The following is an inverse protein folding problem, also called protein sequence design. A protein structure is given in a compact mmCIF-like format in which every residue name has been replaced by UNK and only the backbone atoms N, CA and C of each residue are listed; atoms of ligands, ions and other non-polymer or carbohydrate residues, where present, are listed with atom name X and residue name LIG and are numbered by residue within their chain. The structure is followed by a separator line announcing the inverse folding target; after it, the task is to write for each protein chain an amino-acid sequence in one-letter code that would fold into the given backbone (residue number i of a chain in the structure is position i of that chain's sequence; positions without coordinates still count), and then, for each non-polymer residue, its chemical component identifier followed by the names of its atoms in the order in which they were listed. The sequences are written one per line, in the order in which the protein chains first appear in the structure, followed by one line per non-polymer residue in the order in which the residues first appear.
data_IF_365309000290
#
_entry.id   IF_365309000290
#
_cell.length_a   1.000
_cell.length_b   1.000
_cell.length_c   1.000
_cell.angle_alpha   90.00
_cell.angle_beta   90.00
_cell.angle_gamma   90.00
#
_symmetry.space_group_name_H-M   'P 1'
#
loop_
_entity.id
_entity.type
_entity.pdbx_description
1 polymer ?
#
# COMPACT_ATOMS: atom_id res chain seq x y z
N UNK A 1 -5.53 6.18 11.20
CA UNK A 1 -6.62 4.91 11.19
C UNK A 1 -7.78 4.89 10.55
N UNK A 2 -8.33 6.22 9.96
CA UNK A 2 -9.02 5.94 8.72
C UNK A 2 -9.00 5.47 7.51
N UNK A 3 -7.51 5.48 7.40
CA UNK A 3 -6.97 5.29 5.48
C UNK A 3 -6.39 3.58 5.87
N UNK A 4 -5.99 3.25 7.04
CA UNK A 4 -5.83 2.08 7.64
C UNK A 4 -7.10 1.06 7.41
N UNK A 5 -8.26 1.66 7.90
CA UNK A 5 -9.38 0.78 7.83
C UNK A 5 -9.99 0.84 6.29
N UNK A 6 -9.27 1.83 5.77
CA UNK A 6 -9.81 1.95 4.63
C UNK A 6 -9.53 1.16 3.05
N UNK A 7 -7.88 1.10 3.48
CA UNK A 7 -6.84 -0.20 3.24
C UNK A 7 -7.51 -1.22 3.14
N UNK A 8 -7.86 -1.72 4.36
CA UNK A 8 -8.53 -3.05 4.61
C UNK A 8 -9.40 -3.43 4.21
N UNK A 9 -10.72 -2.63 3.98
CA UNK A 9 -11.90 -2.80 3.46
C UNK A 9 -11.46 -3.04 2.48
N UNK A 10 -10.62 -2.04 1.55
CA UNK A 10 -10.76 -2.57 0.10
C UNK A 10 -9.95 -3.78 -0.43
N UNK A 11 -9.02 -4.37 0.35
CA UNK A 11 -8.57 -5.30 0.64
C UNK A 11 -9.25 -6.31 0.47
N UNK A 12 -10.60 -6.40 1.46
CA UNK A 12 -11.03 -7.65 1.34
C UNK A 12 -11.95 -7.31 0.27
N UNK A 13 -12.60 -6.47 0.14
CA UNK A 13 -13.79 -6.46 -0.91
C UNK A 13 -12.93 -6.62 -2.54
N UNK A 14 -11.24 -6.93 -2.61
CA UNK A 14 -10.69 -7.31 -3.89
C UNK A 14 -10.32 -8.59 -3.25
N UNK A 15 -10.50 -9.48 -2.62
CA UNK A 15 -10.48 -10.93 -1.84
C UNK A 15 -12.03 -11.62 -2.08
N UNK A 16 -13.01 -10.37 -1.95
CA UNK A 16 -14.60 -11.13 -2.23
C UNK A 16 -14.50 -10.97 -3.67
N UNK A 17 -14.47 -9.65 -4.74
CA UNK A 17 -14.29 -9.85 -5.83
C UNK A 17 -13.34 -10.69 -6.65
N UNK A 18 -12.59 -11.02 -5.89
CA UNK A 18 -11.49 -12.42 -6.90
C UNK A 18 -12.07 -14.03 -6.32
N UNK A 19 -12.65 -13.82 -5.57
CA UNK A 19 -13.52 -14.85 -5.06
C UNK A 19 -14.92 -15.25 -6.23
N UNK A 20 -15.67 -14.07 -6.73
CA UNK A 20 -16.76 -13.71 -7.54
C UNK A 20 -16.26 -14.11 -8.48
N UNK A 21 -15.21 -13.63 -9.21
CA UNK A 21 -14.74 -13.56 -10.57
C UNK A 21 -14.48 -15.63 -10.38
N UNK A 22 -13.56 -15.74 -9.85
CA UNK A 22 -13.76 -17.86 -9.59
C UNK A 22 -14.95 -18.52 -9.90
N UNK A 23 -15.95 -17.78 -8.98
CA UNK A 23 -16.73 -18.39 -9.38
C UNK A 23 -17.98 -18.01 -10.65
N UNK A 24 -17.73 -17.20 -11.38
CA UNK A 24 -18.51 -16.84 -12.58
C UNK A 24 -17.78 -17.43 -13.66
N UNK A 25 -16.16 -17.33 -13.37
CA UNK A 25 -15.15 -18.43 -14.43
C UNK A 25 -15.92 -19.69 -14.31
N UNK A 26 -16.14 -20.28 -13.10
CA UNK A 26 -16.89 -21.49 -13.21
C UNK A 26 -17.93 -22.36 -13.65
N UNK A 27 -18.77 -20.77 -13.59
CA UNK A 27 -20.53 -20.48 -14.54
C UNK A 27 -20.38 -20.73 -15.54
N UNK A 28 -19.31 -19.69 -16.27
CA UNK A 28 -19.27 -19.56 -17.23
C UNK A 28 -18.46 -21.29 -17.94
N UNK A 29 -17.59 -21.33 -17.20
CA UNK A 29 -17.20 -23.27 -17.89
C UNK A 29 -18.18 -24.28 -18.40
N UNK A 30 -18.89 -24.03 -17.05
CA UNK A 30 -20.34 -25.04 -17.15
C UNK A 30 -21.36 -24.58 -18.18
N UNK A 31 -21.21 -23.23 -18.61
CA UNK A 31 -22.37 -22.83 -19.66
C UNK A 31 -21.75 -23.52 -21.09
N UNK A 32 -20.55 -22.88 -20.85
CA UNK A 32 -19.66 -23.40 -22.35
C UNK A 32 -19.67 -25.50 -22.22
N UNK A 33 -19.81 -25.95 -21.25
CA UNK A 33 -19.69 -27.69 -21.88
C UNK A 33 -21.26 -27.77 -22.24
N UNK A 34 -22.60 -27.06 -21.50
CA UNK A 34 -23.98 -27.46 -21.87
C UNK A 34 -24.10 -26.62 -23.64
N UNK A 35 -23.44 -26.06 -24.11
CA UNK A 35 -23.86 -25.57 -25.00
C UNK A 35 -23.01 -26.53 -26.03
N UNK A 36 -22.00 -26.77 -25.28
CA UNK A 36 -21.64 -27.81 -26.91
C UNK A 36 -22.18 -29.19 -26.55
N UNK A 37 -22.83 -29.50 -25.66
CA UNK A 37 -23.60 -30.98 -25.44
C UNK A 37 -24.81 -30.75 -26.34
N UNK A 38 -25.57 -29.30 -25.77
CA UNK A 38 -26.88 -29.10 -26.72
C UNK A 38 -26.76 -28.94 -28.48
N UNK A 39 -24.88 -28.50 -29.04
CA UNK A 39 -24.75 -28.39 -30.49
C UNK A 39 -24.79 -29.81 -30.58
N UNK A 40 -23.88 -31.35 -29.97
CA UNK A 40 -23.74 -32.33 -30.31
C UNK A 40 -24.87 -33.07 -30.59
N UNK A 41 -25.87 -32.64 -29.39
CA UNK A 41 -27.72 -33.15 -29.47
C UNK A 41 -27.85 -32.66 -30.90
N UNK A 42 -27.85 -31.92 -31.25
CA UNK A 42 -28.43 -30.76 -32.34
C UNK A 42 -27.92 -31.71 -33.50
N UNK A 43 -26.78 -31.86 -33.57
CA UNK A 43 -26.43 -32.35 -34.83
C UNK A 43 -26.74 -33.94 -34.80
N UNK A 44 -26.83 -34.74 -33.91
CA UNK A 44 -27.81 -36.28 -33.98
C UNK A 44 -29.22 -36.23 -34.21
N UNK A 45 -29.58 -34.72 -33.24
CA UNK A 45 -30.91 -34.80 -34.20
C UNK A 45 -31.16 -34.45 -35.28
N UNK A 46 -30.60 -33.71 -35.83
CA UNK A 46 -30.32 -33.47 -37.64
C UNK A 46 -29.90 -34.96 -38.56
N UNK A 47 -28.57 -35.47 -37.29
CA UNK A 47 -28.39 -36.75 -38.64
C UNK A 47 -29.62 -37.69 -38.94
N UNK A 48 -30.67 -37.74 -37.75
CA UNK A 48 -31.78 -39.05 -37.26
C UNK A 48 -32.47 -38.62 -37.75
N UNK A 49 -32.80 -37.18 -38.90
CA UNK A 49 -33.92 -36.91 -39.86
C UNK A 49 -34.18 -37.46 -40.95
N UNK A 50 -33.17 -38.31 -40.56
CA UNK A 50 -32.71 -39.58 -42.34
C UNK A 50 -33.44 -40.53 -42.70
N UNK A 51 -33.77 -40.90 -41.52
CA UNK A 51 -34.50 -42.16 -40.92
C UNK A 51 -35.50 -42.06 -40.22
N UNK A 52 -36.67 -41.75 -40.55
CA UNK A 52 -38.30 -42.42 -40.34
C UNK A 52 -38.92 -41.64 -38.93
N UNK A 53 -38.90 -40.49 -38.72
CA UNK A 53 -40.53 -39.84 -37.46
C UNK A 53 -39.90 -38.54 -38.02
N UNK A 54 -41.10 -38.22 -39.18
CA UNK A 54 -40.30 -36.34 -39.27
C UNK A 54 -40.98 -35.56 -37.69
N UNK A 55 -42.21 -36.08 -37.42
CA UNK A 55 -42.75 -35.28 -36.76
C UNK A 55 -42.24 -34.88 -34.92
N UNK A 56 -41.68 -36.34 -34.34
CA UNK A 56 -40.96 -36.33 -32.96
C UNK A 56 -39.42 -35.78 -33.08
N UNK A 57 -38.94 -35.49 -34.36
CA UNK A 57 -37.39 -35.02 -34.67
C UNK A 57 -37.46 -33.87 -34.51
N UNK A 58 -38.42 -33.08 -35.19
CA UNK A 58 -38.31 -31.67 -35.76
C UNK A 58 -38.45 -31.41 -34.12
N UNK A 59 -39.90 -31.87 -33.05
CA UNK A 59 -39.97 -31.70 -31.88
C UNK A 59 -38.59 -31.28 -31.07
N UNK A 60 -38.32 -32.87 -31.31
CA UNK A 60 -36.51 -32.43 -30.66
C UNK A 60 -35.59 -31.50 -30.66
N UNK A 61 -35.82 -31.32 -32.29
CA UNK A 61 -34.51 -30.23 -32.57
C UNK A 61 -34.81 -29.05 -32.45
N UNK A 62 -36.26 -28.36 -32.10
CA UNK A 62 -37.06 -27.09 -31.58
C UNK A 62 -36.80 -26.97 -30.41
N UNK A 63 -36.77 -28.54 -29.91
CA UNK A 63 -36.47 -27.97 -28.55
C UNK A 63 -35.08 -27.69 -27.86
N UNK A 64 -34.06 -28.59 -28.54
CA UNK A 64 -32.89 -28.65 -28.56
C UNK A 64 -32.30 -27.21 -29.51
N UNK A 65 -33.09 -26.66 -30.03
CA UNK A 65 -32.18 -25.08 -30.76
C UNK A 65 -32.96 -24.27 -29.90
N UNK A 66 -33.89 -24.34 -28.85
CA UNK A 66 -34.39 -23.35 -27.81
C UNK A 66 -33.30 -23.17 -26.25
N UNK A 67 -33.14 -24.48 -25.95
CA UNK A 67 -32.01 -24.57 -24.63
C UNK A 67 -30.77 -23.84 -25.53
N UNK A 68 -29.76 -24.97 -26.43
CA UNK A 68 -28.65 -23.58 -27.11
C UNK A 68 -29.14 -22.19 -27.17
N UNK A 69 -30.01 -21.80 -27.62
CA UNK A 69 -30.20 -20.16 -27.53
C UNK A 69 -30.21 -19.31 -25.89
N UNK A 70 -30.89 -20.19 -25.27
CA UNK A 70 -31.20 -20.28 -23.73
C UNK A 70 -29.29 -20.09 -23.09
N UNK A 71 -28.83 -20.97 -22.95
CA UNK A 71 -27.22 -21.26 -22.75
C UNK A 71 -26.47 -20.24 -23.40
N UNK A 72 -26.90 -20.26 -24.84
CA UNK A 72 -25.56 -18.86 -25.36
C UNK A 72 -25.86 -17.44 -24.66
N UNK A 73 -27.35 -17.12 -24.43
CA UNK A 73 -27.54 -16.15 -23.34
C UNK A 73 -27.17 -16.12 -22.39
N UNK A 74 -27.28 -16.82 -21.56
CA UNK A 74 -26.84 -17.09 -20.15
C UNK A 74 -24.94 -17.00 -20.22
N UNK A 75 -24.61 -17.62 -21.07
CA UNK A 75 -23.33 -17.62 -21.45
C UNK A 75 -21.94 -15.99 -21.71
N UNK A 76 -23.16 -15.29 -22.59
CA UNK A 76 -22.78 -13.76 -22.53
C UNK A 76 -23.32 -12.88 -21.81
N UNK A 77 -24.06 -13.66 -20.83
CA UNK A 77 -24.48 -12.56 -19.51
C UNK A 77 -23.42 -12.72 -18.71
N UNK A 78 -22.94 -13.99 -18.75
CA UNK A 78 -22.03 -14.20 -17.69
C UNK A 78 -20.38 -13.46 -17.79
N UNK A 79 -20.22 -13.33 -19.37
CA UNK A 79 -18.57 -12.96 -20.12
C UNK A 79 -19.07 -11.79 -19.72
N UNK A 80 -19.60 -10.96 -19.53
CA UNK A 80 -20.18 -9.66 -19.39
C UNK A 80 -19.75 -9.43 -17.85
N UNK A 81 -20.19 -9.81 -17.08
CA UNK A 81 -20.27 -10.28 -15.49
C UNK A 81 -18.88 -10.12 -15.26
N UNK A 82 -17.74 -11.28 -15.48
CA UNK A 82 -16.56 -11.44 -15.48
C UNK A 82 -15.73 -10.60 -16.01
N UNK A 83 -15.85 -9.93 -17.41
CA UNK A 83 -15.48 -9.00 -17.85
C UNK A 83 -15.18 -7.08 -16.13
N UNK A 84 -16.73 -6.81 -16.35
CA UNK A 84 -17.17 -6.33 -15.24
C UNK A 84 -16.49 -6.22 -13.68
N UNK A 85 -16.31 -7.47 -13.59
CA UNK A 85 -15.44 -7.86 -12.20
C UNK A 85 -14.33 -7.48 -12.18
N UNK A 86 -13.43 -7.94 -13.30
CA UNK A 86 -11.93 -7.54 -13.86
C UNK A 86 -12.02 -6.35 -13.37
N UNK A 87 -12.74 -5.62 -14.60
CA UNK A 87 -12.71 -4.25 -14.21
C UNK A 87 -12.67 -3.39 -12.80
N UNK A 88 -13.63 -3.98 -11.96
CA UNK A 88 -13.72 -2.89 -10.69
C UNK A 88 -12.47 -3.95 -10.08
N UNK A 89 -11.55 -5.19 -10.44
CA UNK A 89 -10.31 -4.94 -9.25
C UNK A 89 -9.67 -4.51 -9.53
N UNK A 90 -9.14 -3.80 -10.83
CA UNK A 90 -8.38 -3.12 -11.35
C UNK A 90 -8.55 -1.49 -10.51
N UNK A 91 -9.84 -1.18 -11.01
CA UNK A 91 -10.37 -0.22 -10.17
C UNK A 91 -10.14 -0.38 -8.70
N UNK A 92 -10.29 -0.82 -8.00
CA UNK A 92 -9.52 -1.28 -6.28
C UNK A 92 -8.42 -1.11 -6.08
N UNK A 93 -7.26 -1.56 -7.20
CA UNK A 93 -6.34 -1.72 -7.04
C UNK A 93 -5.68 -0.31 -7.09
N UNK A 94 -6.09 0.42 -8.22
CA UNK A 94 -5.64 2.03 -8.71
C UNK A 94 -5.84 2.66 -7.27
N UNK A 95 -7.34 2.48 -6.81
CA UNK A 95 -7.76 3.75 -5.51
C UNK A 95 -6.78 3.02 -4.23
N UNK A 96 -6.40 2.11 -4.00
CA UNK A 96 -5.89 1.84 -3.10
C UNK A 96 -4.68 2.24 -3.15
N UNK A 97 -3.47 1.80 -4.21
CA UNK A 97 -2.37 2.63 -4.48
C UNK A 97 -2.42 4.11 -4.43
N UNK A 98 -3.35 4.39 -5.12
CA UNK A 98 -3.80 6.71 -4.71
C UNK A 98 -3.77 6.80 -3.29
N UNK A 99 -4.36 5.74 -2.59
CA UNK A 99 -4.48 6.29 -1.36
C UNK A 99 -3.53 5.97 -0.27
N UNK A 100 -2.31 5.05 -0.63
CA UNK A 100 -1.11 5.07 -0.04
C UNK A 100 -0.22 5.88 -0.49
N UNK A 101 -0.39 6.20 -2.14
CA UNK A 101 0.65 7.31 -2.34
C UNK A 101 0.24 8.98 -1.24
N UNK A 102 -1.01 9.19 -1.39
CA UNK A 102 -1.48 9.86 -0.75
C UNK A 102 -1.01 10.75 0.72
N UNK A 103 -0.85 9.42 1.60
CA UNK A 103 -0.32 9.09 2.77
C UNK A 103 1.49 9.04 2.70
N UNK A 104 1.71 8.62 1.82
CA UNK A 104 3.45 8.75 1.75
C UNK A 104 3.86 10.14 1.74
N UNK A 105 2.90 10.76 0.69
CA UNK A 105 3.13 12.57 0.52
C UNK A 105 3.02 13.09 1.50
N UNK A 106 1.89 12.82 2.84
CA UNK A 106 1.81 13.59 3.65
C UNK A 106 3.17 13.38 4.77
N UNK A 107 3.47 12.02 4.60
CA UNK A 107 4.82 11.79 5.48
C UNK A 107 6.16 12.67 4.81
N UNK A 108 5.87 12.74 3.52
CA UNK A 108 7.08 13.12 2.84
C UNK A 108 6.95 14.29 3.33
N UNK A 109 6.33 15.59 3.11
CA UNK A 109 5.95 16.42 3.04
C UNK A 109 6.23 16.96 4.68
N UNK A 110 6.12 16.54 6.11
CA UNK A 110 5.98 16.48 7.03
C UNK A 110 7.91 16.35 7.20
N UNK A 111 7.99 15.77 6.59
CA UNK A 111 9.93 15.14 7.36
C UNK A 111 10.64 16.03 6.13
N UNK A 112 10.33 17.06 5.08
CA UNK A 112 10.82 17.82 4.36
C UNK A 112 10.59 18.97 5.31
N UNK A 113 9.56 19.48 5.75
CA UNK A 113 9.48 20.43 7.01
C UNK A 113 10.41 20.28 7.82
N UNK A 114 10.41 19.04 8.40
CA UNK A 114 11.50 18.66 9.97
C UNK A 114 13.08 19.22 9.09
N UNK A 115 13.58 18.51 8.03
CA UNK A 115 14.75 18.78 7.45
C UNK A 115 14.96 20.75 7.44
N UNK A 116 14.02 21.03 7.15
CA UNK A 116 14.17 22.69 6.45
C UNK A 116 14.12 23.26 7.79
N UNK A 117 13.76 22.86 9.38
CA UNK A 117 13.62 22.99 10.49
C UNK A 117 15.16 22.92 11.18
N UNK A 118 15.45 21.66 10.50
CA UNK A 118 17.48 21.75 10.84
C UNK A 118 18.10 22.53 10.01
N UNK A 119 17.48 23.32 9.18
CA UNK A 119 18.52 23.53 8.07
C UNK A 119 19.18 23.09 7.09
N UNK A 120 18.91 21.96 6.79
CA UNK A 120 19.26 21.01 5.93
C UNK A 120 19.02 21.29 4.51
N UNK A 121 19.54 21.23 3.36
CA UNK A 121 19.75 21.28 1.89
C UNK A 121 19.18 20.13 1.37
N UNK A 122 18.93 19.26 2.39
CA UNK A 122 18.56 17.66 2.07
C UNK A 122 17.07 17.82 1.54
N UNK A 123 16.34 17.04 1.01
CA UNK A 123 14.69 16.76 0.76
C UNK A 123 14.61 15.17 0.43
N UNK A 124 13.87 14.90 0.78
CA UNK A 124 12.98 13.56 0.75
C UNK A 124 12.35 13.50 -0.37
N UNK A 125 12.15 12.36 -1.12
CA UNK A 125 11.24 12.10 -2.00
C UNK A 125 10.76 10.21 -1.56
N UNK A 126 9.57 10.29 -1.44
CA UNK A 126 8.94 9.23 -0.86
C UNK A 126 7.90 8.41 -2.67
N UNK A 127 8.40 7.57 -2.85
CA UNK A 127 7.40 6.91 -4.06
C UNK A 127 7.13 5.78 -3.45
N UNK A 128 5.53 5.56 -3.43
CA UNK A 128 5.19 3.92 -3.68
C UNK A 128 4.70 3.46 -4.62
N UNK A 129 5.37 3.15 -5.76
CA UNK A 129 5.26 2.80 -6.83
C UNK A 129 6.55 2.86 -7.56
N UNK A 130 6.43 1.51 -8.06
CA UNK A 130 7.82 1.59 -9.34
C UNK A 130 7.26 1.00 -10.81
N UNK A 131 7.87 1.60 -12.45
CA UNK A 131 7.58 1.05 -13.13
C UNK A 131 8.58 0.03 -13.45
N UNK A 132 8.61 -1.13 -14.03
CA UNK A 132 9.68 -1.52 -14.35
C UNK A 132 9.93 -1.70 -15.89
N UNK A 133 10.86 -1.93 -16.22
CA UNK A 133 11.28 -2.09 -17.99
C UNK A 133 10.10 -2.29 -18.48
N UNK A 134 8.93 -3.57 -18.40
CA UNK A 134 7.64 -3.54 -19.29
C UNK A 134 6.51 -2.85 -19.49
N UNK A 135 6.79 -1.13 -18.48
CA UNK A 135 5.31 -0.67 -17.71
C UNK A 135 4.74 -1.37 -17.22
N UNK A 136 4.92 -2.09 -16.18
CA UNK A 136 3.80 -2.72 -15.50
C UNK A 136 4.25 -1.85 -13.95
N UNK A 137 3.46 -1.63 -13.09
CA UNK A 137 3.72 -0.63 -12.55
C UNK A 137 3.54 -2.24 -10.88
N UNK A 138 4.50 -1.53 -10.18
CA UNK A 138 4.66 -2.67 -8.80
C UNK A 138 4.37 -1.88 -7.73
N UNK A 139 3.95 -2.64 -6.49
CA UNK A 139 3.84 -1.35 -5.23
C UNK A 139 5.07 -1.80 -4.78
N UNK A 140 5.96 -0.71 -4.40
CA UNK A 140 7.47 -0.72 -3.76
C UNK A 140 7.92 1.04 -3.21
N UNK A 141 7.98 0.73 -2.16
CA UNK A 141 8.40 2.18 -1.04
C UNK A 141 9.63 2.62 -1.52
N UNK A 142 9.62 3.79 -1.96
CA UNK A 142 11.36 3.90 -2.50
C UNK A 142 11.06 5.35 -1.91
N UNK A 143 12.61 5.27 -1.05
CA UNK A 143 12.63 6.57 -0.52
C UNK A 143 14.30 7.31 -1.13
N UNK A 144 14.04 8.12 -1.81
CA UNK A 144 15.38 8.92 -2.25
C UNK A 144 15.67 9.80 -1.46
N UNK A 145 16.56 10.57 -1.43
CA UNK A 145 17.70 11.44 -0.54
C UNK A 145 17.70 12.69 -1.73
N UNK A 146 17.32 13.78 -2.12
CA UNK A 146 17.76 14.89 -3.17
C UNK A 146 18.90 15.80 -2.38
N UNK A 147 20.38 15.79 -2.76
CA UNK A 147 20.93 16.99 -1.99
C UNK A 147 21.30 18.35 -2.34
N UNK A 148 21.44 19.43 -1.79
CA UNK A 148 21.48 21.11 -2.64
C UNK A 148 21.54 21.13 -3.71
N UNK A 149 22.19 19.98 -4.32
CA UNK A 149 22.46 20.35 -5.82
C UNK A 149 21.30 19.88 -6.67
N UNK A 150 20.41 19.06 -6.48
CA UNK A 150 19.37 18.24 -6.42
C UNK A 150 19.26 17.14 -7.03
N UNK A 151 20.42 16.66 -7.10
CA UNK A 151 21.18 15.55 -7.38
C UNK A 151 20.43 13.89 -6.54
N UNK A 152 19.37 13.01 -6.70
CA UNK A 152 19.45 12.04 -6.33
C UNK A 152 20.08 10.76 -5.73
N UNK A 153 20.47 10.81 -4.11
CA UNK A 153 21.17 10.25 -3.90
C UNK A 153 21.31 8.61 -3.12
N UNK A 154 21.79 7.28 -3.28
CA UNK A 154 20.94 6.62 -2.21
C UNK A 154 21.26 7.10 -0.98
N UNK A 155 20.19 7.15 0.46
CA UNK A 155 20.37 7.05 2.06
C UNK A 155 21.90 6.72 2.36
N UNK A 156 22.84 6.07 2.28
CA UNK A 156 24.06 4.97 1.86
C UNK A 156 25.05 5.98 1.98
N UNK A 157 25.34 6.95 0.62
CA UNK A 157 26.28 7.69 0.36
C UNK A 157 25.93 8.95 1.56
N UNK A 158 25.07 9.43 2.55
CA UNK A 158 25.37 10.38 3.15
C UNK A 158 26.18 9.83 4.36
N UNK A 159 26.48 11.30 4.81
CA UNK A 159 27.20 11.43 5.95
C UNK A 159 26.34 10.43 7.49
N UNK A 160 27.12 10.16 8.63
CA UNK A 160 26.26 10.10 9.80
C UNK A 160 25.55 10.81 10.45
N UNK A 161 25.73 12.56 10.80
CA UNK A 161 25.32 13.50 10.81
C UNK A 161 23.84 13.30 10.32
N UNK A 162 24.33 13.57 8.54
CA UNK A 162 23.54 13.63 7.65
C UNK A 162 22.23 12.10 7.54
N UNK A 163 22.42 11.28 8.01
CA UNK A 163 21.56 10.30 8.08
C UNK A 163 20.94 10.30 8.94
N UNK A 164 21.40 10.51 10.46
CA UNK A 164 20.43 11.20 11.66
C UNK A 164 19.39 12.35 11.33
N UNK A 165 19.56 13.14 10.42
CA UNK A 165 18.43 14.16 10.32
C UNK A 165 17.48 13.44 9.82
N UNK A 166 17.99 12.72 8.66
CA UNK A 166 17.11 11.69 7.76
C UNK A 166 16.11 10.75 8.73
N UNK A 167 16.81 10.45 9.38
CA UNK A 167 15.64 9.21 10.14
C UNK A 167 14.85 10.13 11.59
N UNK A 168 15.48 11.07 11.62
CA UNK A 168 14.32 12.36 12.56
C UNK A 168 13.58 12.79 11.99
N UNK A 169 13.42 12.99 10.80
CA UNK A 169 12.62 13.86 10.12
C UNK A 169 11.38 12.40 9.54
N UNK A 170 12.34 11.72 9.19
CA UNK A 170 11.06 10.42 8.76
C UNK A 170 10.34 9.47 9.90
N UNK A 171 10.94 9.69 11.60
CA UNK A 171 10.27 9.60 12.66
C UNK A 171 9.14 10.39 13.19
N UNK A 172 9.75 11.70 13.01
CA UNK A 172 8.78 13.09 13.25
C UNK A 172 7.63 12.70 12.50
N UNK A 173 7.78 12.41 11.07
CA UNK A 173 6.34 12.38 10.09
C UNK A 173 5.69 11.36 10.48
N UNK A 174 6.22 10.49 10.68
CA UNK A 174 5.49 9.08 11.04
C UNK A 174 4.55 9.33 12.46
N UNK A 175 5.14 10.35 12.85
CA UNK A 175 4.70 10.36 14.47
C UNK A 175 3.50 11.45 14.38
N UNK A 176 3.65 12.60 13.48
CA UNK A 176 2.64 13.54 12.96
C UNK A 176 1.35 13.29 11.99
N UNK A 177 1.71 12.10 11.42
CA UNK A 177 0.69 11.84 11.01
C UNK A 177 -0.14 10.25 11.53
N UNK A 178 0.40 10.07 12.11
CA UNK A 178 -0.01 8.88 13.25
C UNK A 178 -1.47 9.44 14.41
N UNK A 179 -0.72 11.02 14.48
CA UNK A 179 -1.51 12.28 15.67
C UNK A 179 -2.62 12.76 15.20
N UNK A 180 -1.74 12.92 13.46
CA UNK A 180 -3.22 13.79 12.42
C UNK A 180 -4.20 12.33 12.19
N UNK A 181 -4.36 11.06 12.38
CA UNK A 181 -5.10 10.26 11.90
C UNK A 181 -5.98 9.84 12.93
N UNK A 182 -5.18 9.44 14.22
CA UNK A 182 -5.68 8.63 15.24
C UNK A 182 -6.87 9.54 16.42
N UNK A 183 -8.18 8.88 16.04
CA UNK A 183 -9.33 9.72 16.50
C UNK A 183 -9.33 9.10 18.16
N UNK A 184 -8.34 8.09 18.31
CA UNK A 184 -8.11 7.48 19.73
C UNK A 184 -6.87 7.71 20.34
N UNK A 185 -6.34 8.92 20.01
CA UNK A 185 -4.84 9.37 20.91
C UNK A 185 -3.60 8.99 20.36
N UNK A 186 -2.77 9.51 19.66
CA UNK A 186 -1.43 9.58 19.32
C UNK A 186 -0.53 8.88 19.90
N UNK A 187 0.66 8.80 19.09
CA UNK A 187 1.80 8.84 20.17
C UNK A 187 1.79 9.81 20.55
N UNK A 188 1.44 9.73 22.05
CA UNK A 188 1.96 11.31 23.15
C UNK A 188 3.16 11.19 23.62
N UNK A 189 4.35 10.39 23.48
CA UNK A 189 6.08 10.20 23.78
C UNK A 189 6.50 9.85 22.51
N UNK A 190 7.97 10.21 22.65
CA UNK A 190 8.78 10.13 21.81
C UNK A 190 10.12 9.47 22.40
N UNK A 191 10.61 8.23 21.96
CA UNK A 191 11.93 7.86 22.93
C UNK A 191 12.89 7.67 21.51
N UNK A 192 13.73 8.20 21.83
CA UNK A 192 15.80 8.52 20.88
C UNK A 192 16.29 7.73 21.75
N UNK A 193 16.96 6.76 21.38
CA UNK A 193 18.15 5.68 21.52
C UNK A 193 18.96 5.91 20.85
N UNK A 194 20.36 6.26 20.94
CA UNK A 194 21.62 6.30 20.64
C UNK A 194 21.89 7.03 18.89
N UNK A 195 20.45 7.70 18.40
CA UNK A 195 20.46 7.79 17.04
C UNK A 195 21.09 9.44 16.92
N UNK A 196 21.20 10.10 17.41
CA UNK A 196 22.24 11.48 17.22
C UNK A 196 23.41 11.20 17.64
N UNK A 197 23.96 9.49 17.61
CA UNK A 197 25.76 9.68 17.67
C UNK A 197 26.14 9.92 16.54
N UNK A 198 27.21 10.50 16.40
CA UNK A 198 28.19 10.49 14.88
C UNK A 198 27.36 12.32 14.63
N UNK A 199 26.55 12.84 14.79
CA UNK A 199 26.22 13.95 14.80
C UNK A 199 27.26 15.35 15.35
N UNK A 200 27.64 16.28 14.26
CA UNK A 200 28.72 17.35 15.06
C UNK A 200 27.59 18.08 15.88
N UNK A 201 27.92 18.94 16.83
CA UNK A 201 27.59 19.82 17.90
C UNK A 201 26.27 20.78 17.18
N UNK A 202 26.72 21.06 16.06
CA UNK A 202 26.12 22.45 15.26
C UNK A 202 25.05 21.30 15.10
N UNK A 203 24.82 19.98 14.40
CA UNK A 203 23.55 19.35 13.74
C UNK A 203 22.85 18.58 14.93
N UNK A 204 23.14 18.22 16.66
CA UNK A 204 22.74 17.93 17.23
C UNK A 204 21.80 19.06 17.74
N UNK A 205 22.22 20.25 17.97
CA UNK A 205 21.78 21.53 18.65
C UNK A 205 20.74 21.61 17.73
N UNK A 206 20.42 21.98 16.05
CA UNK A 206 19.12 21.90 15.54
C UNK A 206 18.38 20.65 15.55
N UNK A 207 18.52 19.12 15.41
CA UNK A 207 18.18 18.22 15.90
C UNK A 207 17.04 18.60 16.86
N UNK A 208 17.78 19.22 18.54
CA UNK A 208 17.09 19.12 19.22
C UNK A 208 16.22 20.28 19.74
N UNK A 209 16.81 21.64 18.46
CA UNK A 209 15.63 22.95 18.54
C UNK A 209 14.08 22.36 17.82
N UNK A 210 14.75 21.65 16.60
CA UNK A 210 13.17 20.77 15.67
C UNK A 210 12.73 20.23 16.82
N UNK A 211 12.81 19.01 17.74
CA UNK A 211 12.05 18.70 19.14
C UNK A 211 11.17 19.49 19.49
N UNK A 212 11.79 20.35 20.34
CA UNK A 212 11.43 21.54 20.63
C UNK A 212 9.90 22.27 20.74
N UNK A 213 9.37 21.92 19.27
CA UNK A 213 8.48 22.64 18.97
C UNK A 213 6.95 21.53 18.97
N UNK A 214 7.63 20.25 19.26
CA UNK A 214 6.62 18.82 19.35
C UNK A 214 5.96 19.36 20.65
N UNK A 215 4.55 19.07 20.61
CA UNK A 215 3.50 19.34 21.63
C UNK A 215 3.67 17.88 23.11
N UNK A 216 4.71 17.19 22.95
CA UNK A 216 4.54 15.98 23.56
C UNK A 216 5.76 15.85 24.00
N UNK A 217 6.11 14.62 25.22
CA UNK A 217 7.62 14.68 25.51
C UNK A 217 8.28 13.98 24.68
N UNK A 218 9.29 13.91 24.61
CA UNK A 218 10.88 13.70 23.97
C UNK A 218 11.60 13.27 24.95
N UNK A 219 11.98 11.61 25.02
CA UNK A 219 12.76 11.59 25.57
C UNK A 219 14.44 11.06 24.51
N UNK A 220 15.63 11.78 24.64
CA UNK A 220 16.65 11.19 24.37
C UNK A 220 17.94 10.75 25.34
N UNK A 221 17.93 9.58 25.07
CA UNK A 221 18.92 8.34 25.27
C UNK A 221 20.61 8.89 24.44
N UNK A 222 21.59 9.02 25.21
CA UNK A 222 22.82 9.75 24.50
C UNK A 222 24.05 9.81 25.52
N UNK A 223 25.12 9.03 24.68
CA UNK A 223 26.80 9.16 25.63
C UNK A 223 27.15 10.66 25.34
N UNK A 224 26.71 11.46 24.63
CA UNK A 224 27.35 12.90 24.33
C UNK A 224 26.97 14.12 25.37
N UNK A 225 27.98 13.67 25.98
CA UNK A 225 27.63 14.47 27.42
C UNK A 225 27.58 16.25 27.55
N UNK A 226 27.30 16.52 26.34
CA UNK A 226 27.16 18.12 26.39
C UNK A 226 25.97 18.37 25.43
N UNK A 227 24.74 18.31 25.88
CA UNK A 227 23.12 18.85 25.53
C UNK A 227 23.38 20.23 26.26
N UNK A 228 23.07 21.09 25.23
CA UNK A 228 23.68 22.37 25.94
C UNK A 228 22.21 22.87 26.36
N UNK A 229 21.73 24.10 27.32
CA UNK A 229 20.68 24.86 27.71
C UNK A 229 19.47 24.51 27.16
N UNK A 230 18.65 24.14 27.76
CA UNK A 230 16.80 23.85 27.43
C UNK A 230 16.28 22.95 27.70
N UNK A 231 17.39 21.67 27.88
CA UNK A 231 17.13 20.48 27.91
C UNK A 231 17.00 20.14 29.30
N UNK A 232 16.00 19.14 29.91
CA UNK A 232 15.75 18.90 31.48
C UNK A 232 17.16 17.55 31.09
N UNK A 233 18.06 17.05 32.00
CA UNK A 233 19.20 16.11 31.88
C UNK A 233 18.78 15.34 33.24
N UNK A 234 18.77 14.27 32.80
CA UNK A 234 19.37 13.23 34.02
C UNK A 234 20.69 12.15 33.61
N UNK A 235 21.48 12.13 34.27
CA UNK A 235 22.66 11.26 34.51
C UNK A 235 22.19 10.04 35.08
N UNK A 236 23.18 9.52 34.21
CA UNK A 236 22.84 7.96 34.56
C UNK A 236 24.52 7.68 35.07
N UNK A 237 24.55 7.72 36.08
CA UNK A 237 25.84 6.97 36.55
C UNK A 237 26.37 5.64 37.26
N UNK A 238 27.26 4.88 36.45
CA UNK A 238 27.36 3.63 37.08
C UNK A 238 29.21 3.28 37.43
N UNK A 239 28.50 2.89 38.99
CA UNK A 239 29.91 2.81 39.80
C UNK A 239 29.53 1.11 40.42
N UNK A 240 30.55 0.55 40.67
CA UNK A 240 30.74 -0.62 41.69
C UNK A 240 29.45 -1.66 40.79
N UNK A 241 28.88 -1.88 39.92
CA UNK A 241 28.47 -2.69 39.32
C UNK A 241 26.70 -2.21 39.39
N UNK A 242 26.95 -1.02 40.21
CA UNK A 242 24.96 -0.37 40.06
C UNK A 242 25.08 0.94 39.56
N UNK A 243 23.82 1.32 38.73
CA UNK A 243 23.43 2.19 38.21
C UNK A 243 22.53 3.41 38.76
N UNK A 244 22.84 4.52 39.30
CA UNK A 244 21.71 5.46 39.66
C UNK A 244 21.73 7.08 39.07
N UNK A 245 20.75 7.79 39.44
CA UNK A 245 20.36 8.82 38.60
C UNK A 245 21.22 9.97 39.87
N UNK A 246 22.19 10.64 38.82
CA UNK A 246 22.18 11.75 39.80
C UNK A 246 21.42 13.19 39.29
#
# INVERSE_FOLDING_TARGET
TKIRGEITRSNQMISSYQEDIKHQEGIQSRCNNESEQLVEQLEKAEQAEMETKEAELEGLVALTKKKLEKANKEYGECEKQVSDMVQWGLRFKEFKMSLACEQLRIIQNFANMSLQKQRSELRLSIDGFKRNAKGKIKEEITVSVINGEGEYKSFWSFSGGERARIEMALIQSFQEMINGTNQWGGLHFLMIDEVLEGTDPLGLALLLESMSDVHHPVYVISHVMNIRAGVTTLTVVKENGYSYIE
#
